data_IF_159174531782
#
_entry.id   IF_159174531782
#
_cell.length_a   1.000
_cell.length_b   1.000
_cell.length_c   1.000
_cell.angle_alpha   90.00
_cell.angle_beta   90.00
_cell.angle_gamma   90.00
#
_symmetry.space_group_name_H-M   'P 1'
#
loop_
_entity.id
_entity.type
_entity.pdbx_description
1 polymer ?
#
# COMPACT_ATOMS: atom_id res chain seq x y z
N UNK A 1 -0.91 27.17 5.73
CA UNK A 1 -1.64 26.76 5.03
C UNK A 1 -2.89 26.23 4.98
N UNK A 2 -4.22 26.86 4.81
CA UNK A 2 -5.96 26.44 4.71
C UNK A 2 -6.00 25.71 3.90
N UNK A 3 -6.13 24.48 3.98
CA UNK A 3 -6.52 23.35 2.81
C UNK A 3 -7.88 23.12 3.37
N UNK A 4 -8.68 24.56 3.14
CA UNK A 4 -10.64 23.82 3.49
C UNK A 4 -10.84 23.07 1.76
N UNK A 5 -10.44 21.70 1.63
CA UNK A 5 -11.12 20.90 0.67
C UNK A 5 -11.37 19.44 1.60
N UNK A 6 -12.92 19.87 1.26
CA UNK A 6 -13.84 18.90 2.20
C UNK A 6 -14.76 18.24 0.93
N UNK A 7 -14.49 17.30 -0.06
CA UNK A 7 -15.37 16.80 -0.73
C UNK A 7 -16.50 16.35 0.05
N UNK A 8 -17.65 17.10 0.02
CA UNK A 8 -18.72 16.36 0.32
C UNK A 8 -19.34 15.46 -0.42
N UNK A 9 -19.52 14.59 0.43
CA UNK A 9 -19.98 12.83 -0.17
C UNK A 9 -21.40 13.36 -1.16
N UNK A 10 -21.18 12.91 -2.18
CA UNK A 10 -22.17 13.02 -3.34
C UNK A 10 -23.55 11.84 -3.38
N UNK A 11 -24.48 11.94 -3.38
CA UNK A 11 -25.62 10.96 -3.33
C UNK A 11 -25.31 9.60 -3.04
N UNK A 12 -24.46 9.07 -3.88
CA UNK A 12 -24.37 7.72 -4.33
C UNK A 12 -22.91 7.46 -2.88
N UNK A 13 -21.96 8.55 -2.57
CA UNK A 13 -21.23 7.96 -1.89
C UNK A 13 -21.60 8.03 -0.19
N UNK A 14 -23.51 9.20 -0.18
CA UNK A 14 -23.55 9.06 1.46
C UNK A 14 -24.56 7.50 0.71
N UNK A 15 -25.14 6.93 0.37
CA UNK A 15 -25.47 5.82 0.14
C UNK A 15 -24.14 4.46 0.50
N UNK A 16 -22.97 4.57 -0.08
CA UNK A 16 -22.41 3.61 -0.45
C UNK A 16 -21.47 3.48 1.33
N UNK A 17 -21.94 4.66 2.07
CA UNK A 17 -21.10 5.34 3.58
C UNK A 17 -22.25 4.03 4.40
N UNK A 18 -23.54 4.49 4.31
CA UNK A 18 -25.00 3.96 4.81
C UNK A 18 -24.67 2.80 4.65
N UNK A 19 -24.53 1.86 3.68
CA UNK A 19 -24.20 0.21 3.38
C UNK A 19 -23.05 -0.35 4.08
N UNK A 20 -22.02 0.60 4.18
CA UNK A 20 -20.77 0.01 5.15
C UNK A 20 -21.32 0.48 6.51
N UNK A 21 -21.99 1.10 7.02
CA UNK A 21 -21.97 1.17 8.55
C UNK A 21 -23.02 -0.22 8.65
N UNK A 22 -23.92 -0.74 7.94
CA UNK A 22 -24.52 -1.41 8.33
C UNK A 22 -23.54 -2.81 8.52
N UNK A 23 -23.00 -3.34 7.43
CA UNK A 23 -21.52 -4.44 7.89
C UNK A 23 -20.44 -3.94 9.09
N UNK A 24 -20.64 -3.05 9.59
CA UNK A 24 -19.19 -2.73 10.57
C UNK A 24 -19.69 -2.97 11.69
N UNK A 25 -19.39 -4.04 12.53
CA UNK A 25 -19.61 -4.80 14.10
C UNK A 25 -19.55 -3.32 15.02
N UNK A 26 -20.83 -3.03 15.54
CA UNK A 26 -21.04 -2.32 16.54
C UNK A 26 -21.45 -2.85 18.23
N UNK A 27 -20.21 -2.22 19.35
CA UNK A 27 -19.39 -1.43 19.29
C UNK A 27 -18.05 -1.34 18.78
N UNK A 28 -18.02 -0.10 18.33
CA UNK A 28 -16.43 0.09 17.93
C UNK A 28 -15.26 -0.34 19.14
N UNK A 29 -14.06 -0.99 19.16
CA UNK A 29 -12.98 -0.53 20.25
C UNK A 29 -12.56 0.82 20.90
N UNK A 30 -13.26 0.81 22.39
CA UNK A 30 -12.19 2.31 22.91
C UNK A 30 -10.74 2.70 22.58
N UNK A 31 -10.13 1.06 22.17
CA UNK A 31 -8.69 1.33 22.51
C UNK A 31 -8.25 2.26 21.44
N UNK A 32 -7.39 2.77 21.53
CA UNK A 32 -6.23 3.76 20.52
C UNK A 32 -6.28 2.62 19.34
N UNK A 33 -6.64 3.35 18.37
CA UNK A 33 -5.99 2.86 17.04
C UNK A 33 -4.39 2.87 16.76
N UNK A 34 -3.82 1.38 16.35
CA UNK A 34 -2.71 1.30 15.91
C UNK A 34 -2.94 0.45 15.11
N UNK A 35 -1.71 1.61 13.90
CA UNK A 35 -1.27 1.08 13.18
C UNK A 35 0.03 -0.09 12.94
N UNK A 36 -0.12 -1.27 12.13
CA UNK A 36 0.71 -2.59 12.15
C UNK A 36 1.04 -2.91 10.29
N UNK A 37 1.83 -3.00 10.23
CA UNK A 37 2.68 -3.13 9.03
C UNK A 37 2.88 -5.09 8.60
N UNK A 38 1.65 -5.51 8.39
CA UNK A 38 1.28 -6.60 8.01
C UNK A 38 2.56 -7.54 7.13
N UNK A 39 3.37 -6.87 6.58
CA UNK A 39 4.43 -7.36 5.87
C UNK A 39 5.80 -7.52 6.38
N UNK A 40 5.73 -7.09 7.51
CA UNK A 40 6.98 -7.51 8.77
C UNK A 40 6.50 -7.71 9.83
N UNK A 41 7.11 -9.23 10.32
CA UNK A 41 7.12 -9.78 11.86
C UNK A 41 7.45 -8.50 13.06
N UNK A 42 8.11 -7.77 12.51
CA UNK A 42 8.28 -6.81 13.85
C UNK A 42 6.66 -5.75 13.83
N UNK A 43 5.82 -5.71 12.86
CA UNK A 43 5.28 -4.92 12.38
C UNK A 43 4.99 -3.44 12.13
N UNK A 44 6.62 -2.95 11.86
CA UNK A 44 6.78 -1.76 11.37
C UNK A 44 7.36 -1.62 10.00
N UNK A 45 7.04 -0.65 9.77
CA UNK A 45 6.89 -0.38 8.26
C UNK A 45 8.63 -0.04 7.48
N UNK A 46 8.56 -0.80 7.03
CA UNK A 46 9.88 -0.38 5.59
C UNK A 46 9.92 -0.87 4.37
N UNK A 47 10.27 0.55 3.84
CA UNK A 47 10.66 0.49 1.72
C UNK A 47 11.30 -1.11 1.62
N UNK A 48 12.19 -1.49 2.31
CA UNK A 48 12.34 -2.85 1.92
C UNK A 48 11.04 -3.86 2.01
N UNK A 49 10.24 -4.10 2.81
CA UNK A 49 9.01 -5.03 2.96
C UNK A 49 7.77 -4.50 2.03
N UNK A 50 7.80 -3.11 2.09
CA UNK A 50 7.06 -2.79 0.95
C UNK A 50 7.32 -3.09 -0.85
N UNK A 51 8.68 -2.59 -0.94
CA UNK A 51 8.85 -3.35 -2.09
C UNK A 51 9.13 -4.71 -2.11
N UNK A 52 9.43 -5.28 -1.44
CA UNK A 52 9.31 -6.74 -1.81
C UNK A 52 8.04 -7.44 -1.85
N UNK A 53 6.76 -6.94 -1.16
CA UNK A 53 5.59 -7.34 -1.40
C UNK A 53 5.15 -6.62 -2.77
N UNK A 54 5.09 -5.70 -3.09
CA UNK A 54 4.79 -4.68 -4.40
C UNK A 54 5.80 -6.17 -5.78
N UNK A 55 6.83 -6.20 -5.28
CA UNK A 55 7.47 -6.94 -6.08
C UNK A 55 7.35 -8.83 -6.07
N UNK A 56 6.18 -8.96 -5.13
CA UNK A 56 6.71 -10.60 -5.11
C UNK A 56 4.77 -11.13 -5.88
N UNK A 57 4.05 -9.34 -5.90
CA UNK A 57 2.52 -9.70 -6.12
C UNK A 57 2.52 -9.29 -7.88
N UNK A 58 3.55 -8.63 -8.43
CA UNK A 58 4.26 -8.18 -9.73
C UNK A 58 5.43 -9.06 -9.99
N UNK A 59 4.25 -10.19 -10.43
CA UNK A 59 5.30 -11.99 -10.93
C UNK A 59 6.79 -11.78 -11.74
N UNK A 60 7.39 -10.84 -11.16
CA UNK A 60 9.17 -10.59 -11.73
C UNK A 60 9.78 -11.82 -11.69
N UNK A 61 9.17 -12.83 -11.39
CA UNK A 61 9.78 -14.69 -11.39
C UNK A 61 11.04 -14.75 -12.70
N UNK A 62 10.72 -14.00 -13.57
CA UNK A 62 11.31 -13.91 -14.88
C UNK A 62 12.92 -13.19 -15.05
N UNK A 63 13.06 -12.24 -13.89
CA UNK A 63 14.55 -11.85 -13.50
C UNK A 63 15.17 -11.91 -12.58
N UNK A 64 14.66 -13.13 -12.04
CA UNK A 64 15.62 -13.65 -11.02
C UNK A 64 16.28 -14.54 -11.29
N UNK A 65 16.96 -14.52 -12.76
CA UNK A 65 18.09 -15.38 -13.56
C UNK A 65 18.47 -14.22 -13.97
N UNK A 66 18.28 -13.00 -14.53
CA UNK A 66 19.16 -11.65 -14.43
C UNK A 66 19.47 -11.45 -13.52
N UNK A 67 19.62 -11.53 -12.78
CA UNK A 67 20.62 -10.97 -10.86
C UNK A 67 21.41 -11.76 -10.96
N UNK A 68 21.48 -13.19 -11.46
CA UNK A 68 22.72 -14.26 -11.59
C UNK A 68 23.39 -14.09 -12.88
N UNK A 69 22.99 -13.59 -13.87
CA UNK A 69 23.51 -13.54 -14.91
C UNK A 69 24.58 -12.24 -14.81
N UNK A 70 26.11 -13.07 -14.86
CA UNK A 70 27.05 -11.66 -15.22
C UNK A 70 27.06 -10.58 -15.99
N UNK A 71 25.67 -9.95 -16.23
CA UNK A 71 25.14 -8.95 -17.14
C UNK A 71 26.58 -7.43 -16.41
N UNK A 72 27.24 -8.04 -18.17
CA UNK A 72 27.98 -6.25 -18.37
C UNK A 72 26.84 -4.93 -18.23
N UNK A 73 26.85 -4.62 -17.05
CA UNK A 73 26.23 -3.42 -16.80
C UNK A 73 26.76 -2.06 -17.86
N UNK A 74 26.48 -2.23 -19.23
CA UNK A 74 26.66 -1.05 -20.09
C UNK A 74 25.46 -0.28 -19.97
N UNK A 75 24.06 -0.56 -19.42
CA UNK A 75 23.08 0.34 -19.18
C UNK A 75 23.42 1.59 -18.82
N UNK A 76 23.79 2.39 -19.93
CA UNK A 76 23.92 4.09 -19.59
C UNK A 76 22.59 4.45 -19.55
N UNK A 77 22.04 4.29 -18.12
CA UNK A 77 20.81 4.86 -17.77
C UNK A 77 20.61 6.76 -17.91
N UNK A 78 20.20 7.39 -18.96
CA UNK A 78 20.25 8.67 -19.01
C UNK A 78 18.96 9.02 -18.27
N UNK A 79 18.61 9.50 -17.30
CA UNK A 79 18.00 10.41 -16.82
C UNK A 79 18.20 11.67 -17.00
N UNK A 80 17.18 12.03 -18.01
CA UNK A 80 17.27 13.59 -17.71
C UNK A 80 16.70 14.47 -16.79
#
# INVERSE_FOLDING_TARGET
WNIAFRPSFGPAEVQEWADLREVVPLPLSQDPDTVSWSLSPSGEFSVSSAYQAMCRLLVLQWLSPLSKAPMPLKIKIFVW
#
